data_IF_836208314428
#
_entry.id   IF_836208314428
#
_cell.length_a   1.000
_cell.length_b   1.000
_cell.length_c   1.000
_cell.angle_alpha   90.00
_cell.angle_beta   90.00
_cell.angle_gamma   90.00
#
_symmetry.space_group_name_H-M   'P 1'
#
loop_
_entity.id
_entity.type
_entity.pdbx_description
1 polymer ?
#
# COMPACT_ATOMS: atom_id res chain seq x y z
N UNK A 1 15.81 -2.06 6.22
CA UNK A 1 15.23 -2.87 6.54
C UNK A 1 13.80 -2.09 7.19
N UNK A 2 12.16 -2.74 6.70
CA UNK A 2 11.31 -1.93 7.06
C UNK A 2 10.21 -2.32 7.58
N UNK A 3 9.07 -1.96 8.43
CA UNK A 3 8.00 -2.67 9.03
C UNK A 3 7.30 -1.89 9.93
N UNK A 4 5.68 -2.43 9.24
CA UNK A 4 4.99 -1.89 9.67
C UNK A 4 3.94 -2.54 10.60
N UNK A 5 2.50 -2.14 11.01
CA UNK A 5 1.50 -3.24 11.16
C UNK A 5 -0.09 -3.10 11.03
N UNK A 6 -0.69 -4.01 10.73
CA UNK A 6 -1.62 -4.44 10.27
C UNK A 6 -2.66 -5.20 11.01
N UNK A 7 -3.70 -4.55 11.48
CA UNK A 7 -4.42 -5.50 12.47
C UNK A 7 -4.98 -4.86 12.85
N UNK A 8 -5.68 -5.02 14.25
CA UNK A 8 -6.98 -4.23 14.81
C UNK A 8 -7.00 -5.08 16.75
N UNK A 9 -7.89 -4.79 17.42
CA UNK A 9 -8.32 -5.51 18.65
C UNK A 9 -8.56 -6.82 18.53
N UNK A 10 -8.22 -7.33 17.49
CA UNK A 10 -9.13 -9.45 17.49
C UNK A 10 -7.87 -9.76 16.66
N UNK A 11 -8.53 -10.93 16.65
CA UNK A 11 -7.07 -12.51 16.14
C UNK A 11 -7.53 -11.52 14.14
N UNK A 12 -6.60 -11.58 13.53
CA UNK A 12 -5.96 -11.15 11.72
C UNK A 12 -5.05 -12.01 11.81
N UNK A 13 -5.14 -12.34 10.53
CA UNK A 13 -4.83 -13.67 9.88
C UNK A 13 -4.05 -13.18 8.30
N UNK A 14 -2.83 -12.60 7.90
CA UNK A 14 -2.35 -12.32 6.86
C UNK A 14 -2.13 -13.75 6.43
N UNK A 15 -2.63 -14.51 4.84
CA UNK A 15 -2.53 -16.10 4.18
C UNK A 15 -1.62 -15.96 2.91
N UNK A 16 -1.74 -14.24 2.35
CA UNK A 16 -0.72 -14.25 1.16
C UNK A 16 -0.27 -13.24 1.11
N UNK A 17 0.96 -12.57 1.05
CA UNK A 17 1.55 -11.63 0.01
C UNK A 17 2.43 -11.72 -0.70
N UNK A 18 1.91 -10.49 -1.84
CA UNK A 18 2.58 -10.35 -3.26
C UNK A 18 2.83 -9.32 -3.68
N UNK A 19 3.63 -9.00 -4.96
CA UNK A 19 3.97 -7.53 -5.00
C UNK A 19 2.85 -7.14 -6.20
N UNK A 20 2.71 -6.10 -6.11
CA UNK A 20 1.23 -5.51 -7.19
C UNK A 20 1.74 -5.33 -8.79
N UNK A 21 3.16 -4.75 -8.73
CA UNK A 21 3.84 -4.84 -10.15
C UNK A 21 4.31 -3.47 -9.80
N UNK A 22 4.01 -2.64 -9.02
CA UNK A 22 4.62 -1.43 -8.67
C UNK A 22 5.82 -1.14 -7.75
N UNK A 23 6.67 -0.28 -7.83
CA UNK A 23 7.84 -0.28 -7.30
C UNK A 23 7.38 0.49 -5.96
N UNK A 24 7.07 -0.13 -4.55
CA UNK A 24 6.80 0.03 -3.35
C UNK A 24 5.43 -0.56 -3.01
N UNK A 25 4.86 -1.00 -3.60
CA UNK A 25 3.54 -1.74 -3.64
C UNK A 25 3.47 -2.93 -3.80
N UNK A 26 2.65 -3.32 -2.60
CA UNK A 26 2.64 -5.05 -2.15
C UNK A 26 0.85 -5.02 -1.64
N UNK A 27 0.42 -6.33 -1.74
CA UNK A 27 -0.55 -6.53 -1.38
C UNK A 27 -0.73 -7.88 -0.59
N UNK A 28 -1.39 -7.39 0.30
CA UNK A 28 -2.01 -8.72 0.99
C UNK A 28 -3.18 -8.75 1.88
N UNK A 29 -3.37 -10.73 1.64
CA UNK A 29 -4.80 -10.67 1.67
C UNK A 29 -4.57 -11.67 3.18
N UNK A 30 -6.18 -11.83 3.56
CA UNK A 30 -6.26 -12.55 4.82
C UNK A 30 -7.53 -12.62 5.47
N UNK A 31 -7.88 -12.89 6.69
CA UNK A 31 -9.12 -12.86 7.16
C UNK A 31 -9.07 -11.92 8.56
N UNK A 32 -9.92 -10.85 8.67
CA UNK A 32 -10.34 -10.24 10.55
C UNK A 32 -11.06 -10.66 11.28
N UNK A 33 -10.64 -10.74 12.38
CA UNK A 33 -11.88 -10.63 13.44
C UNK A 33 -12.43 -9.01 14.06
N UNK A 34 -11.22 -8.30 13.34
CA UNK A 34 -11.14 -7.04 14.43
C UNK A 34 -12.38 -6.17 13.87
N UNK A 35 -13.42 -5.64 14.74
CA UNK A 35 -14.36 -4.39 14.18
C UNK A 35 -14.05 -2.83 13.86
N UNK A 36 -12.15 -2.95 14.56
CA UNK A 36 -11.47 -1.70 14.08
C UNK A 36 -9.76 -2.39 13.35
N UNK A 37 -10.55 -3.10 12.13
CA UNK A 37 -9.30 -3.35 10.96
C UNK A 37 -9.24 -2.23 10.34
N UNK A 38 -7.74 -1.62 10.09
CA UNK A 38 -7.87 -0.59 9.37
C UNK A 38 -7.96 -0.57 7.86
N UNK A 39 -9.24 0.30 7.76
CA UNK A 39 -10.02 0.41 6.38
C UNK A 39 -9.49 2.03 5.65
N UNK A 40 -9.55 2.37 4.23
CA UNK A 40 -9.78 4.04 4.07
C UNK A 40 -10.78 4.16 3.26
N UNK A 41 -11.26 5.74 3.30
CA UNK A 41 -12.50 5.88 3.15
C UNK A 41 -12.77 5.18 1.54
N UNK A 42 -11.89 5.03 0.81
CA UNK A 42 -12.67 4.48 -0.53
C UNK A 42 -12.51 3.02 -0.26
N UNK A 43 -12.36 2.30 0.31
CA UNK A 43 -12.18 0.84 0.56
C UNK A 43 -13.74 0.15 0.21
N UNK A 44 -13.94 -0.71 -0.78
CA UNK A 44 -15.27 -1.62 -0.94
C UNK A 44 -15.83 -1.96 0.15
N UNK A 45 -15.78 -2.18 1.07
CA UNK A 45 -15.90 -2.22 2.46
C UNK A 45 -15.16 -1.70 3.79
N UNK A 46 -15.41 -1.15 4.85
CA UNK A 46 -15.08 0.24 5.52
C UNK A 46 -15.98 -0.69 6.69
N UNK A 47 -16.63 -1.60 7.20
CA UNK A 47 -17.38 -1.85 8.24
C UNK A 47 -17.01 -3.16 8.44
N UNK A 48 -17.35 -3.90 9.98
CA UNK A 48 -17.06 -5.81 10.28
C UNK A 48 -18.65 -5.90 10.19
N UNK A 49 -18.37 -6.66 9.18
CA UNK A 49 -19.94 -7.45 9.02
C UNK A 49 -20.39 -8.86 9.76
N UNK A 50 -19.39 -9.39 10.65
CA UNK A 50 -20.14 -10.38 11.80
C UNK A 50 -19.08 -10.97 11.99
N UNK A 51 -19.04 -12.63 11.79
CA UNK A 51 -18.27 -13.42 12.52
C UNK A 51 -16.54 -13.68 11.92
N UNK A 52 -16.39 -12.51 10.85
CA UNK A 52 -14.95 -12.51 10.19
C UNK A 52 -15.44 -12.02 8.33
N UNK A 53 -14.16 -10.91 8.43
CA UNK A 53 -14.24 -10.24 7.03
C UNK A 53 -13.08 -10.60 6.23
N UNK A 54 -13.00 -10.87 4.95
CA UNK A 54 -12.09 -10.70 4.11
C UNK A 54 -11.42 -9.75 3.58
N UNK A 55 -10.46 -9.21 3.79
CA UNK A 55 -9.20 -8.27 3.29
C UNK A 55 -8.44 -8.19 2.56
N UNK A 56 -8.30 -7.14 1.63
CA UNK A 56 -7.18 -7.10 0.54
C UNK A 56 -6.82 -5.84 0.79
N UNK A 57 -5.38 -5.92 1.34
CA UNK A 57 -4.64 -4.07 1.93
C UNK A 57 -3.87 -4.16 0.56
N UNK A 58 -3.73 -2.78 0.59
CA UNK A 58 -2.44 -2.51 -0.41
C UNK A 58 -1.53 -1.76 0.56
N UNK A 59 -0.48 -2.33 0.59
CA UNK A 59 0.58 -1.61 1.25
C UNK A 59 1.35 -0.56 1.06
N UNK A 60 1.39 0.90 0.50
CA UNK A 60 2.64 1.56 -0.58
C UNK A 60 3.69 1.75 0.58
N UNK A 61 5.07 1.22 0.45
CA UNK A 61 5.72 1.64 1.27
C UNK A 61 6.33 2.71 0.16
N UNK A 62 6.64 3.95 0.81
CA UNK A 62 7.06 4.97 0.09
C UNK A 62 8.71 4.46 0.15
N UNK A 63 9.33 4.32 -1.56
CA UNK A 63 11.00 4.76 -1.67
C UNK A 63 10.40 6.06 -1.80
N UNK A 64 11.74 6.25 -0.58
CA UNK A 64 12.20 7.96 -1.23
C UNK A 64 12.26 8.16 -2.44
N UNK A 65 11.28 8.83 -2.74
CA UNK A 65 11.01 9.79 -4.52
C UNK A 65 11.72 10.67 -4.10
N UNK A 66 13.63 11.02 -4.26
CA UNK A 66 13.86 12.18 -3.67
C UNK A 66 13.03 12.87 -5.33
N UNK A 67 12.61 14.06 -4.81
CA UNK A 67 11.93 15.09 -5.99
C UNK A 67 12.71 14.56 -7.34
N UNK A 68 12.81 14.06 -8.52
CA UNK A 68 13.26 14.15 -9.68
C UNK A 68 13.70 15.56 -9.73
N UNK A 69 15.29 15.69 -10.20
CA UNK A 69 15.69 17.02 -10.59
C UNK A 69 15.48 16.58 -12.12
N UNK A 70 14.55 18.05 -12.33
CA UNK A 70 14.79 18.13 -13.82
C UNK A 70 15.45 18.92 -14.50
N UNK A 71 16.59 17.88 -14.38
CA UNK A 71 17.56 18.98 -15.51
C UNK A 71 17.41 19.09 -16.95
N UNK A 72 16.75 20.25 -16.98
CA UNK A 72 16.50 21.29 -18.08
C UNK A 72 17.99 20.91 -18.50
N UNK A 73 18.97 20.50 -19.74
CA UNK A 73 19.96 20.75 -20.01
C UNK A 73 19.38 21.96 -21.64
N UNK A 74 19.79 23.12 -21.58
CA UNK A 74 19.35 23.90 -22.67
C UNK A 74 20.54 23.08 -23.47
N UNK A 75 19.60 22.29 -24.61
CA UNK A 75 20.22 21.80 -26.01
C UNK A 75 20.57 23.09 -26.30
N UNK A 76 22.14 23.49 -26.32
CA UNK A 76 22.26 24.91 -27.15
C UNK A 76 22.30 24.42 -28.53
N UNK A 77 21.22 24.40 -29.98
CA UNK A 77 22.00 24.66 -30.61
C UNK A 77 22.88 25.71 -31.42
N UNK A 78 24.01 25.38 -31.54
CA UNK A 78 24.63 26.56 -32.15
C UNK A 78 24.80 25.22 -33.52
N UNK A 79 23.86 26.46 -34.41
CA UNK A 79 24.20 26.48 -36.54
C UNK A 79 25.59 26.71 -36.50
N UNK A 80 26.46 26.39 -37.03
CA UNK A 80 27.32 26.94 -37.68
C UNK A 80 28.31 25.80 -38.96
#
# INVERSE_FOLDING_TARGET
>A
IYGTYLGGSNTDRAYAVASSGAAGDTVVTGITLSSDFPTTPLAYDTEYNGSGDVFVTKLHLGVFDPPRPRVWLPMVRHGG
#
